data_IF_406143132979
#
_entry.id   IF_406143132979
#
_cell.length_a   1.000
_cell.length_b   1.000
_cell.length_c   1.000
_cell.angle_alpha   90.00
_cell.angle_beta   90.00
_cell.angle_gamma   90.00
#
_symmetry.space_group_name_H-M   'P 1'
#
loop_
_entity.id
_entity.type
_entity.pdbx_description
1 polymer ?
#
# COMPACT_ATOMS: atom_id res chain seq x y z
N UNK A 1 37.32 38.06 -50.39
CA UNK A 1 36.96 36.68 -49.85
C UNK A 1 35.48 36.47 -48.83
N UNK A 2 34.68 36.12 -49.05
CA UNK A 2 33.39 35.85 -48.73
C UNK A 2 33.69 34.44 -48.25
N UNK A 3 33.28 34.03 -46.51
CA UNK A 3 33.52 33.01 -46.14
C UNK A 3 32.00 32.50 -46.55
N UNK A 4 32.19 31.70 -46.71
CA UNK A 4 30.83 30.15 -47.28
C UNK A 4 30.15 29.72 -45.78
N UNK A 5 28.99 30.33 -45.06
CA UNK A 5 28.39 29.93 -44.02
C UNK A 5 28.28 28.53 -44.58
N UNK A 6 28.72 27.58 -43.27
CA UNK A 6 28.57 26.38 -43.37
C UNK A 6 26.86 25.75 -43.41
N UNK A 7 26.14 25.25 -44.43
CA UNK A 7 24.77 24.39 -44.20
C UNK A 7 25.07 23.99 -42.70
N UNK A 8 25.55 23.28 -42.30
CA UNK A 8 25.82 22.63 -40.79
C UNK A 8 25.06 22.95 -39.70
N UNK A 9 24.85 24.29 -39.79
CA UNK A 9 23.89 24.81 -38.07
C UNK A 9 22.72 24.52 -38.20
N UNK A 10 22.07 25.07 -39.24
CA UNK A 10 20.60 24.63 -39.00
C UNK A 10 19.89 23.56 -39.20
N UNK A 11 21.12 22.25 -39.36
CA UNK A 11 20.24 21.17 -39.12
C UNK A 11 20.24 21.07 -37.67
N UNK A 12 21.22 21.41 -36.50
CA UNK A 12 21.75 21.30 -35.59
C UNK A 12 20.24 21.85 -34.65
N UNK A 13 19.74 23.09 -34.97
CA UNK A 13 18.90 23.97 -34.25
C UNK A 13 17.50 22.85 -34.23
N UNK A 14 17.18 22.50 -35.74
CA UNK A 14 16.25 21.56 -35.81
C UNK A 14 15.71 20.77 -34.53
N UNK A 15 17.23 19.65 -34.79
CA UNK A 15 17.08 18.73 -33.70
C UNK A 15 17.26 19.01 -32.34
N UNK A 16 17.22 20.50 -32.07
CA UNK A 16 17.32 21.04 -29.99
C UNK A 16 15.61 21.14 -30.26
N UNK A 17 15.12 21.95 -31.17
CA UNK A 17 13.66 22.17 -30.80
C UNK A 17 12.86 20.87 -30.52
N UNK A 18 13.26 19.37 -31.16
CA UNK A 18 12.40 18.59 -30.97
C UNK A 18 13.04 18.10 -29.75
N UNK A 19 14.31 17.69 -29.44
CA UNK A 19 14.51 17.37 -28.39
C UNK A 19 14.49 18.18 -27.25
N UNK A 20 14.22 19.39 -27.12
CA UNK A 20 13.46 20.04 -25.83
C UNK A 20 12.19 19.45 -25.20
N UNK A 21 11.04 19.76 -27.16
CA UNK A 21 9.99 19.40 -26.53
C UNK A 21 9.44 17.57 -26.33
N UNK A 22 10.95 17.26 -26.99
CA UNK A 22 10.43 15.80 -26.31
C UNK A 22 10.69 15.56 -24.75
N UNK A 23 11.70 16.39 -24.22
CA UNK A 23 12.27 16.64 -22.72
C UNK A 23 11.39 16.73 -21.89
N UNK A 24 10.47 18.16 -22.26
CA UNK A 24 8.77 18.35 -21.96
C UNK A 24 8.17 17.41 -21.94
N UNK A 25 7.76 16.60 -22.98
CA UNK A 25 6.98 15.51 -22.37
C UNK A 25 7.06 14.21 -21.78
N UNK A 26 8.34 13.84 -21.88
CA UNK A 26 8.86 13.34 -20.94
C UNK A 26 8.86 12.94 -19.43
N UNK A 27 9.36 14.73 -18.87
CA UNK A 27 8.98 15.03 -17.63
C UNK A 27 7.73 15.27 -17.18
N UNK A 28 6.77 15.53 -18.23
CA UNK A 28 5.30 15.52 -17.53
C UNK A 28 5.01 13.99 -17.58
N UNK A 29 5.47 13.24 -18.30
CA UNK A 29 5.18 11.80 -17.95
C UNK A 29 5.61 10.95 -16.75
N UNK A 30 6.78 11.23 -16.61
CA UNK A 30 7.50 10.98 -14.98
C UNK A 30 6.47 11.56 -14.24
N UNK A 31 6.21 13.07 -13.85
CA UNK A 31 5.43 13.80 -12.76
C UNK A 31 4.17 12.88 -13.02
N UNK A 32 3.49 12.73 -14.09
CA UNK A 32 2.14 11.30 -13.70
C UNK A 32 2.60 10.39 -13.62
N UNK A 33 3.31 9.78 -13.59
CA UNK A 33 3.51 8.36 -12.70
C UNK A 33 3.55 8.69 -11.83
N UNK A 34 4.44 9.73 -10.80
CA UNK A 34 5.02 9.90 -9.80
C UNK A 34 3.46 10.32 -9.02
N UNK A 35 2.92 11.03 -9.39
CA UNK A 35 1.43 11.62 -9.23
C UNK A 35 0.58 10.27 -8.90
N UNK A 36 0.27 9.46 -9.90
CA UNK A 36 -0.82 8.58 -9.92
C UNK A 36 -0.25 7.59 -8.74
N UNK A 37 1.32 7.10 -9.11
CA UNK A 37 1.59 6.24 -7.82
C UNK A 37 1.24 6.29 -6.27
N UNK A 38 1.94 7.45 -6.07
CA UNK A 38 1.70 8.09 -5.01
C UNK A 38 -0.05 8.02 -4.22
N UNK A 39 -0.79 8.26 -5.10
CA UNK A 39 -2.40 8.52 -4.60
C UNK A 39 -2.79 7.09 -4.75
N UNK A 40 -2.53 6.63 -5.70
CA UNK A 40 -2.66 4.92 -5.38
C UNK A 40 -2.17 4.22 -4.29
N UNK A 41 -0.82 4.36 -3.86
CA UNK A 41 -0.30 3.96 -2.30
C UNK A 41 -0.93 4.87 -1.17
N UNK A 42 -1.46 5.81 -1.32
CA UNK A 42 -2.10 6.36 -0.26
C UNK A 42 -3.46 5.52 -0.06
N UNK A 43 -3.76 5.09 -0.81
CA UNK A 43 -5.56 4.91 -1.53
C UNK A 43 -5.65 3.55 -0.56
N UNK A 44 -4.46 2.47 -0.97
CA UNK A 44 -4.45 1.44 -1.33
C UNK A 44 -4.11 1.31 0.72
N UNK A 45 -3.35 1.97 1.07
CA UNK A 45 -2.96 2.15 2.64
C UNK A 45 -4.31 2.30 3.44
N UNK A 46 -4.85 3.12 3.29
CA UNK A 46 -6.41 3.98 4.19
C UNK A 46 -6.76 2.37 3.89
N UNK A 47 -7.34 1.45 2.66
CA UNK A 47 -8.35 0.54 2.22
C UNK A 47 -8.00 -0.65 3.39
N UNK A 48 -6.61 -0.96 3.11
CA UNK A 48 -6.27 -1.92 4.05
C UNK A 48 -6.51 -1.78 5.38
N UNK A 49 -5.93 -0.48 5.68
CA UNK A 49 -5.91 -0.35 7.16
C UNK A 49 -7.81 -0.28 7.49
N UNK A 50 -8.40 0.48 7.20
CA UNK A 50 -9.91 -0.42 6.99
C UNK A 50 -10.17 -1.45 7.50
N UNK A 51 -9.98 -2.08 6.25
CA UNK A 51 -10.25 -3.64 6.05
C UNK A 51 -9.90 -4.82 7.17
N UNK A 52 -8.54 -4.18 7.58
CA UNK A 52 -7.92 -5.26 8.72
C UNK A 52 -8.27 -4.85 10.06
N UNK A 53 -8.81 -3.49 10.09
CA UNK A 53 -9.94 -3.12 11.34
C UNK A 53 -11.17 -3.71 11.56
N UNK A 54 -11.85 -3.27 10.61
CA UNK A 54 -13.35 -4.30 10.52
C UNK A 54 -13.09 -6.15 10.49
N UNK A 55 -12.18 -6.59 9.81
CA UNK A 55 -11.84 -7.95 10.02
C UNK A 55 -11.76 -8.13 11.59
N UNK A 56 -10.70 -7.44 12.61
CA UNK A 56 -10.51 -8.04 13.69
C UNK A 56 -11.02 -7.72 14.83
N UNK A 57 -12.06 -6.43 14.36
CA UNK A 57 -12.74 -6.02 15.37
C UNK A 57 -14.17 -6.66 14.63
N UNK A 58 -14.24 -7.45 13.93
CA UNK A 58 -15.51 -8.27 13.99
C UNK A 58 -15.29 -9.62 14.45
N UNK A 59 -13.97 -10.33 13.87
CA UNK A 59 -13.39 -11.53 14.95
C UNK A 59 -14.02 -11.81 16.14
N UNK A 60 -13.17 -10.22 16.87
CA UNK A 60 -13.00 -9.98 18.56
C UNK A 60 -15.04 -10.33 18.67
N UNK A 61 -15.51 -9.24 18.35
CA UNK A 61 -16.86 -9.64 18.53
C UNK A 61 -17.83 -10.89 18.58
N UNK A 62 -17.60 -11.52 17.61
CA UNK A 62 -18.07 -13.16 17.34
C UNK A 62 -17.02 -13.76 18.08
N UNK A 63 -16.06 -13.66 18.24
CA UNK A 63 -15.48 -14.18 19.75
C UNK A 63 -16.37 -14.15 21.29
N UNK A 64 -16.58 -12.61 21.25
CA UNK A 64 -16.97 -12.28 22.62
C UNK A 64 -18.52 -13.12 22.78
N UNK A 65 -19.52 -12.76 21.53
CA UNK A 65 -20.68 -13.59 21.60
C UNK A 65 -20.84 -14.53 21.88
N UNK A 66 -19.63 -15.70 21.20
CA UNK A 66 -19.36 -17.18 21.09
C UNK A 66 -19.43 -17.60 22.78
N UNK A 67 -18.14 -17.16 23.45
CA UNK A 67 -17.71 -16.79 24.96
C UNK A 67 -18.29 -16.34 25.93
N UNK A 68 -19.51 -15.95 26.10
CA UNK A 68 -20.65 -15.36 26.70
C UNK A 68 -21.14 -16.01 27.46
N UNK A 69 -21.71 -17.69 26.86
CA UNK A 69 -22.18 -18.41 27.38
C UNK A 69 -21.00 -19.59 27.85
N UNK A 70 -20.22 -18.97 27.72
CA UNK A 70 -18.84 -20.03 28.59
C UNK A 70 -19.06 -19.55 30.18
N UNK A 71 -18.61 -20.13 31.09
CA UNK A 71 -17.92 -20.34 32.36
C UNK A 71 -16.36 -20.13 31.98
N UNK A 72 -15.79 -18.91 32.14
CA UNK A 72 -14.37 -18.45 31.85
C UNK A 72 -13.18 -19.27 32.72
N UNK A 73 -14.32 -19.03 34.02
CA UNK A 73 -13.91 -19.73 34.79
C UNK A 73 -13.06 -21.29 35.50
N UNK A 74 -14.22 -22.00 34.91
CA UNK A 74 -14.10 -23.11 34.90
C UNK A 74 -13.18 -23.49 33.74
N UNK A 75 -12.99 -22.72 32.02
CA UNK A 75 -12.58 -23.20 31.54
C UNK A 75 -10.70 -22.94 32.15
N UNK A 76 -11.25 -22.32 33.05
CA UNK A 76 -9.36 -21.88 32.55
C UNK A 76 -9.38 -22.95 34.08
N UNK A 77 -9.90 -23.58 35.23
CA UNK A 77 -9.71 -24.00 36.29
C UNK A 77 -9.16 -25.94 35.47
N UNK A 78 -10.03 -26.41 34.42
CA UNK A 78 -9.79 -27.37 34.03
C UNK A 78 -9.32 -27.52 32.76
N UNK A 79 -8.23 -26.96 32.30
CA UNK A 79 -7.40 -27.17 31.00
C UNK A 79 -7.51 -28.18 29.77
N UNK A 80 -7.60 -29.37 30.53
CA UNK A 80 -7.31 -30.51 30.10
C UNK A 80 -9.55 -31.82 29.89
N UNK A 81 -10.21 -30.38 30.17
CA UNK A 81 -11.51 -31.11 30.25
C UNK A 81 -11.80 -30.72 28.31
N UNK A 82 -12.98 -31.40 28.05
CA UNK A 82 -13.64 -31.74 26.66
C UNK A 82 -14.21 -30.37 26.34
N UNK A 83 -14.84 -29.53 27.17
CA UNK A 83 -15.12 -28.43 27.16
C UNK A 83 -13.88 -27.50 26.93
N UNK A 84 -13.04 -26.91 27.49
CA UNK A 84 -11.81 -26.30 27.20
C UNK A 84 -11.48 -26.34 25.71
N UNK A 85 -11.31 -28.05 25.22
CA UNK A 85 -10.74 -28.43 24.01
C UNK A 85 -11.49 -27.77 22.95
N UNK A 86 -13.12 -27.88 23.29
CA UNK A 86 -14.36 -27.38 21.93
C UNK A 86 -14.32 -26.00 22.17
N UNK A 87 -13.49 -25.21 23.46
CA UNK A 87 -13.65 -24.12 23.07
C UNK A 87 -12.51 -23.57 22.55
N UNK A 88 -11.02 -24.35 22.63
CA UNK A 88 -10.03 -23.80 21.69
C UNK A 88 -10.02 -24.35 20.52
N UNK A 89 -11.05 -25.17 20.31
CA UNK A 89 -10.65 -25.29 18.69
C UNK A 89 -12.03 -24.31 18.22
N UNK A 90 -12.94 -23.60 19.00
CA UNK A 90 -13.73 -22.90 18.32
C UNK A 90 -13.03 -21.60 18.10
N UNK A 91 -12.02 -21.31 18.86
CA UNK A 91 -11.55 -19.62 19.31
C UNK A 91 -10.32 -19.81 17.44
N UNK A 92 -9.78 -21.23 17.60
CA UNK A 92 -8.96 -21.48 16.25
C UNK A 92 -9.77 -21.46 14.85
N UNK A 93 -10.76 -21.41 14.75
CA UNK A 93 -11.70 -21.91 14.25
C UNK A 93 -12.44 -20.03 13.35
N UNK A 94 -12.16 -19.59 14.50
CA UNK A 94 -12.49 -18.37 14.23
C UNK A 94 -11.09 -17.31 13.59
N UNK A 95 -9.86 -17.74 14.56
CA UNK A 95 -8.73 -17.33 14.18
C UNK A 95 -8.29 -17.38 12.79
N UNK A 96 -8.36 -18.80 12.29
CA UNK A 96 -7.55 -19.12 11.02
C UNK A 96 -9.02 -18.50 9.71
N UNK A 97 -10.67 -18.48 10.14
CA UNK A 97 -11.46 -17.88 9.15
C UNK A 97 -10.88 -16.87 9.04
N UNK A 98 -10.49 -16.00 10.01
CA UNK A 98 -10.24 -14.51 9.95
C UNK A 98 -8.78 -14.10 9.14
N UNK A 99 -7.74 -14.90 9.42
CA UNK A 99 -6.31 -14.70 8.98
C UNK A 99 -5.74 -14.26 10.22
N UNK A 100 -6.21 -14.31 11.55
CA UNK A 100 -5.53 -13.31 12.27
C UNK A 100 -4.35 -14.25 12.85
N UNK A 101 -3.32 -13.26 13.15
CA UNK A 101 -1.91 -14.26 13.85
C UNK A 101 -2.39 -14.60 14.94
N UNK A 102 -2.73 -14.30 15.57
CA UNK A 102 -3.26 -14.57 17.11
C UNK A 102 -4.59 -14.15 17.59
N UNK A 103 -5.33 -15.32 18.18
CA UNK A 103 -6.51 -15.32 19.31
C UNK A 103 -6.45 -15.46 20.80
N UNK A 104 -6.70 -14.64 21.77
CA UNK A 104 -6.64 -15.11 22.73
C UNK A 104 -7.73 -14.68 24.11
N UNK A 105 -7.71 -15.48 25.59
CA UNK A 105 -9.21 -15.09 25.89
C UNK A 105 -8.07 -14.92 27.39
N UNK A 106 -8.15 -13.59 27.93
CA UNK A 106 -7.43 -13.55 29.17
C UNK A 106 -8.06 -12.62 30.39
N UNK A 107 -7.89 -12.97 31.54
CA UNK A 107 -8.15 -12.36 32.59
C UNK A 107 -7.48 -11.53 33.35
N UNK A 108 -7.72 -9.82 33.34
CA UNK A 108 -6.92 -9.34 33.82
C UNK A 108 -6.73 -8.36 35.07
N UNK A 109 -5.84 -8.40 35.84
CA UNK A 109 -5.20 -8.03 37.01
C UNK A 109 -5.07 -6.85 37.29
N UNK A 110 -6.16 -5.40 37.08
CA UNK A 110 -5.86 -4.14 37.03
C UNK A 110 -4.94 -3.73 38.29
N UNK A 111 -4.89 -4.19 39.12
CA UNK A 111 -4.13 -3.63 40.75
C UNK A 111 -2.59 -4.16 40.49
N UNK A 112 -1.98 -5.58 39.71
CA UNK A 112 -1.05 -5.93 39.72
C UNK A 112 -0.57 -5.86 38.27
N UNK A 113 -1.28 -5.02 37.73
CA UNK A 113 -0.42 -5.16 36.12
C UNK A 113 -0.07 -6.09 35.57
N UNK A 114 -1.26 -7.25 36.07
CA UNK A 114 -0.66 -9.19 35.47
C UNK A 114 -1.88 -8.99 34.30
N UNK A 115 -1.66 -10.50 33.37
CA UNK A 115 -3.13 -10.74 32.95
C UNK A 115 -2.49 -12.35 32.98
N UNK A 116 -3.72 -13.06 33.56
CA UNK A 116 -3.72 -14.72 33.20
C UNK A 116 -4.70 -14.95 31.75
N UNK A 117 -4.08 -15.90 31.24
CA UNK A 117 -4.68 -16.24 29.61
C UNK A 117 -5.24 -17.11 30.25
N UNK A 118 -6.14 -17.46 29.58
CA UNK A 118 -7.30 -18.55 29.72
C UNK A 118 -6.68 -19.70 28.56
N UNK A 119 -6.77 -19.28 27.32
CA UNK A 119 -6.59 -19.93 26.10
C UNK A 119 -5.63 -18.58 24.89
N UNK A 120 -4.93 -19.71 23.92
CA UNK A 120 -4.34 -18.82 22.94
C UNK A 120 -4.37 -19.72 22.05
N UNK A 121 -4.30 -19.37 20.79
CA UNK A 121 -4.67 -19.88 19.45
C UNK A 121 -3.86 -19.36 18.43
N UNK A 122 -3.38 -19.48 17.44
CA UNK A 122 -2.68 -19.17 16.09
C UNK A 122 -3.19 -19.31 15.09
N UNK A 123 -3.13 -19.18 13.83
CA UNK A 123 -3.52 -19.40 12.29
C UNK A 123 -2.54 -20.49 12.06
N UNK A 124 -1.44 -20.62 12.09
CA UNK A 124 -0.74 -21.77 11.86
C UNK A 124 -0.02 -22.03 13.35
N UNK A 125 -0.09 -23.40 13.48
CA UNK A 125 0.42 -24.13 14.65
C UNK A 125 1.94 -24.35 14.54
N UNK A 126 2.36 -24.48 13.57
CA UNK A 126 4.07 -24.86 13.68
C UNK A 126 4.98 -23.61 13.88
N UNK A 127 4.66 -22.57 13.55
CA UNK A 127 5.56 -21.35 13.74
C UNK A 127 6.07 -20.68 15.25
N UNK A 128 4.67 -20.54 16.32
CA UNK A 128 4.47 -20.31 17.27
C UNK A 128 4.63 -21.25 18.80
N UNK A 129 5.09 -22.00 18.83
CA UNK A 129 5.01 -22.92 19.97
C UNK A 129 5.75 -21.67 21.13
N UNK A 130 5.99 -21.18 20.92
CA UNK A 130 6.89 -20.37 22.24
C UNK A 130 6.20 -19.10 22.26
N UNK A 131 5.17 -19.04 21.66
CA UNK A 131 4.29 -17.96 22.17
C UNK A 131 3.06 -18.66 23.08
N UNK A 132 2.69 -19.42 22.32
CA UNK A 132 1.95 -20.30 22.83
C UNK A 132 1.53 -21.18 24.10
N UNK A 133 3.14 -21.45 24.87
CA UNK A 133 3.72 -21.73 25.76
C UNK A 133 3.66 -20.66 26.57
N UNK A 134 4.29 -19.44 26.48
CA UNK A 134 4.42 -18.52 27.18
C UNK A 134 2.77 -17.74 27.58
N UNK A 135 1.52 -18.49 26.37
CA UNK A 135 0.37 -17.90 26.69
C UNK A 135 -0.48 -18.99 27.53
N UNK A 136 -0.06 -19.63 27.87
CA UNK A 136 -0.83 -21.48 27.88
C UNK A 136 -1.96 -21.07 29.16
N UNK A 137 -2.80 -21.88 29.53
CA UNK A 137 -3.71 -21.94 30.19
C UNK A 137 -3.16 -21.36 32.09
N UNK A 138 -3.50 -20.83 32.60
CA UNK A 138 -3.19 -20.42 33.96
C UNK A 138 -1.71 -19.13 33.79
N UNK A 139 -1.25 -19.87 32.65
CA UNK A 139 0.17 -18.34 32.73
C UNK A 139 -0.18 -16.99 33.01
N UNK A 140 0.50 -16.62 34.29
CA UNK A 140 0.57 -15.32 34.46
C UNK A 140 1.70 -14.59 33.89
N UNK A 141 1.17 -13.10 33.09
CA UNK A 141 2.02 -12.26 32.71
C UNK A 141 1.96 -10.86 33.17
N UNK A 142 3.23 -10.60 33.75
CA UNK A 142 3.80 -9.16 33.87
C UNK A 142 3.17 -8.14 32.30
N UNK A 143 1.90 -8.00 32.59
CA UNK A 143 1.36 -7.04 31.18
C UNK A 143 0.98 -5.67 31.91
N UNK A 144 1.64 -4.31 31.09
CA UNK A 144 1.02 -3.34 31.61
C UNK A 144 -0.40 -3.02 30.61
N UNK A 145 -1.34 -2.98 31.27
CA UNK A 145 -2.64 -2.80 30.17
C UNK A 145 -3.12 -1.79 29.49
N UNK A 146 -2.76 -1.75 28.50
CA UNK A 146 -3.22 -0.43 27.46
C UNK A 146 -4.46 -0.12 27.43
N UNK A 147 -4.82 1.71 27.12
CA UNK A 147 -5.96 2.56 27.21
C UNK A 147 -6.73 1.49 26.60
N UNK A 148 -6.54 0.83 25.37
CA UNK A 148 -8.05 -0.04 24.84
C UNK A 148 -8.41 -0.93 25.95
N UNK A 149 -7.44 -2.09 26.23
CA UNK A 149 -7.95 -2.90 27.09
C UNK A 149 -8.57 -2.39 28.04
N UNK A 150 -8.21 -1.24 29.18
CA UNK A 150 -9.32 -1.07 30.19
C UNK A 150 -10.28 0.11 29.36
N UNK A 151 -10.59 0.53 28.28
CA UNK A 151 -11.81 0.89 27.32
C UNK A 151 -12.49 -0.75 27.62
N UNK A 152 -12.31 -1.43 26.75
CA UNK A 152 -13.05 -2.18 26.55
C UNK A 152 -13.11 -2.99 27.60
N UNK A 153 -12.99 -2.69 28.92
CA UNK A 153 -13.40 -4.03 30.31
C UNK A 153 -14.26 -3.06 30.86
N UNK A 154 -14.07 -1.38 30.81
CA UNK A 154 -15.76 -0.25 31.22
C UNK A 154 -16.62 -0.48 30.20
N UNK A 155 -16.03 -0.88 29.56
CA UNK A 155 -17.78 -0.79 28.06
C UNK A 155 -17.53 -1.90 27.74
N UNK A 156 -17.90 -3.31 28.28
CA UNK A 156 -17.95 -4.37 27.37
C UNK A 156 -18.75 -4.31 25.98
N UNK A 157 -19.96 -3.50 25.69
CA UNK A 157 -20.04 -3.72 24.28
C UNK A 157 -19.96 -2.90 23.42
N UNK A 158 -18.01 -2.41 23.29
CA UNK A 158 -17.55 -1.84 22.86
C UNK A 158 -16.19 -2.70 22.35
N UNK A 159 -15.82 -2.53 20.92
CA UNK A 159 -14.90 -3.22 20.21
C UNK A 159 -13.84 -2.23 20.67
N UNK A 160 -12.65 -2.39 21.27
CA UNK A 160 -11.22 -1.35 20.93
C UNK A 160 -10.58 -1.54 20.37
N UNK A 161 -9.50 -1.04 19.65
CA UNK A 161 -8.73 -1.31 18.93
C UNK A 161 -7.04 -0.72 19.17
N UNK A 162 -5.96 -1.19 19.21
CA UNK A 162 -4.52 -0.86 19.73
C UNK A 162 -3.61 -0.87 18.16
N UNK A 163 -2.91 -0.14 17.92
CA UNK A 163 -2.48 -0.31 16.06
C UNK A 163 -0.97 -0.84 17.01
N UNK A 164 0.16 -1.59 17.31
CA UNK A 164 1.09 -2.13 18.05
C UNK A 164 2.02 -2.54 17.10
N UNK A 165 3.23 -1.71 17.58
CA UNK A 165 4.65 -1.83 16.82
C UNK A 165 5.47 -2.17 17.71
N UNK A 166 6.31 -3.11 17.30
CA UNK A 166 8.12 -3.77 18.17
C UNK A 166 7.60 -4.25 19.31
N UNK A 167 6.90 -5.23 19.38
CA UNK A 167 7.51 -5.99 20.91
C UNK A 167 8.61 -7.38 20.36
N UNK A 168 8.08 -8.04 21.02
CA UNK A 168 9.42 -9.73 21.31
C UNK A 168 8.37 -10.52 20.16
N UNK A 169 7.35 -10.16 20.02
CA UNK A 169 6.22 -10.90 19.16
C UNK A 169 5.64 -10.11 17.76
N UNK A 170 5.85 -9.11 17.13
CA UNK A 170 6.10 -8.74 16.17
C UNK A 170 5.25 -7.50 16.10
N UNK A 171 4.75 -7.02 14.91
CA UNK A 171 3.84 -5.85 15.13
C UNK A 171 2.42 -5.89 14.69
N UNK A 172 1.57 -5.75 15.20
CA UNK A 172 0.19 -5.99 15.05
C UNK A 172 -0.69 -4.98 15.01
N UNK A 173 -1.96 -4.66 14.61
CA UNK A 173 -3.60 -4.50 14.91
C UNK A 173 -4.52 -5.42 15.86
N UNK A 174 -4.02 -4.81 16.86
CA UNK A 174 -5.01 -5.66 17.65
C UNK A 174 -6.22 -4.90 18.48
N UNK A 175 -7.61 -5.99 18.11
CA UNK A 175 -8.79 -5.66 18.96
C UNK A 175 -8.91 -5.92 20.05
N UNK A 176 -9.13 -5.49 20.89
CA UNK A 176 -10.42 -5.65 22.74
C UNK A 176 -11.28 -6.20 22.56
N UNK A 177 -12.07 -7.31 22.72
CA UNK A 177 -13.54 -7.00 23.35
C UNK A 177 -13.35 -7.30 24.71
N UNK A 178 -14.76 -7.32 25.63
CA UNK A 178 -14.87 -8.32 27.03
C UNK A 178 -16.01 -9.14 26.79
N UNK A 179 -15.65 -10.16 27.62
CA UNK A 179 -16.74 -11.28 27.95
C UNK A 179 -17.38 -10.76 28.72
N UNK A 180 -19.06 -10.80 28.72
CA UNK A 180 -19.70 -10.53 30.18
C UNK A 180 -20.56 -11.98 31.00
N UNK A 181 -19.95 -12.10 31.95
CA UNK A 181 -20.47 -12.79 32.67
C UNK A 181 -22.35 -12.93 32.69
N UNK A 182 -23.01 -13.34 33.78
CA UNK A 182 -24.33 -13.36 33.48
C UNK A 182 -25.01 -12.21 34.46
N UNK A 183 -23.93 -12.01 35.26
CA UNK A 183 -24.75 -10.50 35.53
C UNK A 183 -24.13 -9.06 35.10
N UNK A 184 -23.61 -9.51 33.76
CA UNK A 184 -23.51 -8.38 32.54
C UNK A 184 -21.85 -7.76 33.03
N UNK A 185 -21.62 -8.25 33.77
CA UNK A 185 -19.92 -7.28 34.43
C UNK A 185 -19.06 -8.17 33.27
N UNK A 186 -17.97 -7.67 33.30
CA UNK A 186 -16.64 -7.96 32.37
C UNK A 186 -16.02 -9.40 33.49
N UNK A 187 -15.68 -10.31 32.43
CA UNK A 187 -15.00 -11.31 33.39
C UNK A 187 -13.84 -11.53 32.63
N UNK A 188 -13.59 -11.39 31.33
CA UNK A 188 -12.59 -11.78 30.70
C UNK A 188 -12.17 -10.84 29.30
N UNK A 189 -11.26 -10.50 28.77
CA UNK A 189 -11.21 -10.03 27.94
C UNK A 189 -10.49 -11.21 26.76
N UNK A 190 -11.09 -10.85 25.43
CA UNK A 190 -10.20 -11.25 24.10
C UNK A 190 -9.55 -10.56 23.58
N UNK A 191 -8.70 -10.74 23.12
CA UNK A 191 -7.61 -10.60 21.76
C UNK A 191 -7.30 -10.70 20.63
N UNK A 192 -7.49 -9.76 19.88
CA UNK A 192 -7.38 -10.35 18.22
C UNK A 192 -6.25 -9.70 17.39
N UNK A 193 -5.23 -10.82 17.30
CA UNK A 193 -4.15 -10.06 16.26
C UNK A 193 -3.89 -9.88 14.75
N UNK A 194 -3.73 -9.41 14.43
CA UNK A 194 -3.62 -9.15 12.64
C UNK A 194 -2.23 -8.44 12.58
N UNK A 195 -1.11 -9.58 11.81
CA UNK A 195 -0.05 -8.95 11.01
C UNK A 195 0.12 -7.96 10.44
N UNK A 196 0.73 -6.72 11.03
CA UNK A 196 1.29 -5.53 10.43
C UNK A 196 2.31 -6.09 9.28
N UNK A 197 3.04 -7.20 9.78
CA UNK A 197 3.64 -7.23 8.57
C UNK A 197 3.08 -8.01 7.85
N UNK A 198 2.27 -8.92 7.68
CA UNK A 198 1.50 -9.25 6.58
C UNK A 198 1.10 -8.27 5.73
N UNK A 199 0.30 -7.49 6.42
CA UNK A 199 -0.18 -6.12 5.64
C UNK A 199 0.97 -5.28 4.94
N UNK A 200 1.59 -4.79 4.81
CA UNK A 200 2.59 -3.90 4.43
C UNK A 200 3.11 -4.82 3.16
N UNK A 201 3.48 -6.38 3.43
CA UNK A 201 4.22 -7.03 2.28
C UNK A 201 2.61 -6.83 1.14
N UNK A 202 1.90 -7.22 1.63
CA UNK A 202 0.92 -7.30 0.34
C UNK A 202 0.55 -5.82 0.14
N UNK A 203 0.36 -4.86 0.63
CA UNK A 203 0.12 -3.31 0.00
C UNK A 203 1.29 -2.60 -0.87
N UNK A 204 2.63 -3.50 -0.66
CA UNK A 204 3.75 -3.15 -0.90
C UNK A 204 3.43 -3.90 -2.74
N UNK A 205 3.14 -5.30 -2.59
CA UNK A 205 2.89 -6.08 -3.67
C UNK A 205 2.03 -5.51 -4.62
N UNK A 206 0.71 -5.31 -4.31
CA UNK A 206 -0.22 -4.41 -4.99
C UNK A 206 0.11 -3.39 -5.35
N UNK A 207 0.19 -2.58 -4.45
CA UNK A 207 0.79 -1.36 -4.99
C UNK A 207 1.99 -1.16 -6.03
N UNK A 208 2.81 -2.09 -6.06
CA UNK A 208 4.06 -2.45 -7.16
C UNK A 208 3.55 -3.08 -8.34
N UNK A 209 2.58 -3.53 -8.50
CA UNK A 209 1.47 -4.47 -9.41
C UNK A 209 1.21 -3.37 -10.36
N UNK A 210 0.30 -2.31 -10.21
CA UNK A 210 -0.62 -1.58 -10.16
C UNK A 210 -0.01 -0.39 -10.86
N UNK A 211 1.07 -0.35 -10.16
CA UNK A 211 2.37 1.05 -10.70
C UNK A 211 2.51 0.69 -11.94
N UNK A 212 3.42 -0.76 -11.85
CA UNK A 212 3.92 -1.78 -13.06
C UNK A 212 2.98 -1.24 -14.68
N UNK A 213 1.99 -1.72 -14.09
CA UNK A 213 0.32 -1.59 -15.08
C UNK A 213 0.35 -0.11 -15.99
N UNK A 214 0.21 0.76 -15.12
CA UNK A 214 -0.25 2.62 -15.18
C UNK A 214 1.34 2.39 -16.31
N UNK A 215 2.83 2.23 -15.78
CA UNK A 215 3.33 2.92 -16.54
C UNK A 215 3.66 2.17 -17.59
N UNK A 216 3.29 1.07 -18.23
CA UNK A 216 2.53 -0.05 -19.01
C UNK A 216 1.86 1.19 -20.41
N UNK A 217 0.66 0.86 -19.71
CA UNK A 217 -0.32 1.77 -20.65
C UNK A 217 -0.03 2.94 -21.02
N UNK A 218 0.62 4.45 -19.72
CA UNK A 218 0.91 5.08 -20.17
C UNK A 218 2.24 5.28 -21.21
N UNK A 219 3.26 4.26 -21.01
CA UNK A 219 4.39 3.95 -22.10
C UNK A 219 3.69 4.05 -23.43
N UNK A 220 3.06 3.24 -23.59
CA UNK A 220 2.35 3.21 -24.89
C UNK A 220 1.23 4.22 -25.40
N UNK A 221 0.96 4.89 -24.21
CA UNK A 221 0.20 6.23 -24.90
C UNK A 221 1.46 7.35 -25.48
N UNK A 222 2.51 7.00 -24.51
CA UNK A 222 3.60 8.18 -24.84
C UNK A 222 4.02 7.96 -26.08
N UNK A 223 4.21 6.61 -26.37
CA UNK A 223 4.49 6.17 -28.30
C UNK A 223 3.69 6.70 -29.08
N UNK A 224 2.51 6.43 -28.94
CA UNK A 224 1.40 7.11 -29.58
C UNK A 224 1.40 8.46 -30.15
N UNK A 225 1.60 8.87 -29.10
CA UNK A 225 1.30 10.66 -28.81
C UNK A 225 2.64 11.27 -29.44
N UNK A 226 3.56 10.37 -29.39
CA UNK A 226 5.28 10.47 -30.19
C UNK A 226 5.20 10.39 -31.17
N UNK A 227 4.70 9.85 -31.77
CA UNK A 227 4.41 8.91 -33.39
C UNK A 227 3.36 9.83 -34.49
N UNK A 228 2.34 10.22 -33.34
CA UNK A 228 1.37 11.35 -33.78
C UNK A 228 1.73 12.80 -34.34
N UNK A 229 2.60 13.44 -33.21
CA UNK A 229 3.48 14.55 -32.88
C UNK A 229 4.27 14.37 -34.53
N UNK A 230 5.28 13.71 -34.47
CA UNK A 230 6.43 13.22 -35.81
C UNK A 230 5.77 13.20 -36.81
N UNK A 231 4.21 12.38 -37.46
CA UNK A 231 3.80 12.07 -38.44
C UNK A 231 3.68 13.48 -38.95
N UNK A 232 2.50 14.19 -37.71
CA UNK A 232 1.15 14.98 -38.38
C UNK A 232 1.71 16.38 -38.23
N UNK A 233 2.97 16.67 -37.37
CA UNK A 233 3.28 18.14 -36.87
C UNK A 233 4.71 18.56 -37.63
N UNK A 234 5.77 17.57 -37.11
CA UNK A 234 7.25 17.74 -37.50
C UNK A 234 7.43 17.54 -39.11
N UNK A 235 6.80 16.27 -39.69
CA UNK A 235 6.99 16.39 -40.68
C UNK A 235 6.53 17.19 -41.88
N UNK A 236 5.46 17.44 -42.05
CA UNK A 236 5.07 18.73 -42.39
C UNK A 236 5.46 20.03 -42.48
N UNK A 237 6.40 20.37 -41.33
CA UNK A 237 6.56 21.43 -40.78
C UNK A 237 8.18 21.53 -41.40
N UNK A 238 8.80 20.64 -41.54
CA UNK A 238 9.97 20.25 -42.19
C UNK A 238 9.63 20.59 -43.77
N UNK A 239 9.37 19.41 -44.33
CA UNK A 239 8.51 20.06 -45.63
C UNK A 239 8.76 21.51 -46.12
N UNK A 240 7.55 22.22 -45.13
CA UNK A 240 7.39 23.89 -45.51
C UNK A 240 8.77 24.65 -45.73
N UNK A 241 9.54 24.15 -44.32
CA UNK A 241 11.04 24.91 -43.93
C UNK A 241 11.54 24.41 -45.20
N UNK A 242 11.70 23.31 -46.03
CA UNK A 242 12.48 23.30 -47.36
C UNK A 242 12.25 23.36 -48.71
N UNK A 243 11.09 24.05 -48.55
CA UNK A 243 10.21 24.51 -49.89
C UNK A 243 10.43 25.86 -49.68
N UNK A 244 10.22 26.44 -48.57
CA UNK A 244 10.90 28.29 -48.45
C UNK A 244 12.54 28.37 -48.66
N UNK A 245 13.38 27.11 -48.04
CA UNK A 245 14.86 27.31 -48.43
C UNK A 245 15.29 27.06 -49.55
N UNK A 246 14.32 26.41 -50.23
CA UNK A 246 14.85 26.21 -51.88
C UNK A 246 14.43 27.45 -52.70
N UNK A 247 12.85 27.98 -52.36
CA UNK A 247 12.97 29.25 -53.46
C UNK A 247 14.01 30.21 -52.60
N UNK A 248 14.26 30.67 -51.63
CA UNK A 248 15.42 31.73 -51.51
C UNK A 248 16.98 31.46 -52.05
N UNK A 249 16.76 30.49 -52.03
CA UNK A 249 18.49 29.82 -52.63
C UNK A 249 18.08 30.05 -54.18
N UNK A 250 17.01 29.57 -55.10
CA UNK A 250 17.14 29.43 -56.30
C UNK A 250 16.67 31.45 -56.47
N UNK A 251 16.35 31.78 -56.07
CA UNK A 251 16.14 33.79 -55.94
C UNK A 251 17.58 33.95 -55.53
N UNK A 252 18.29 33.78 -54.85
CA UNK A 252 19.85 34.32 -54.60
C UNK A 252 20.70 33.89 -56.02
N UNK A 253 20.27 32.50 -56.57
CA UNK A 253 21.36 32.07 -57.89
C UNK A 253 20.52 33.21 -58.70
N UNK A 254 19.41 33.34 -58.90
CA UNK A 254 18.91 34.04 -60.09
C UNK A 254 19.71 35.63 -59.84
N UNK A 255 19.52 36.07 -58.87
CA UNK A 255 20.38 37.54 -58.36
C UNK A 255 21.30 37.61 -58.68
N UNK A 256 22.25 36.61 -58.46
CA UNK A 256 23.96 36.38 -58.79
C UNK A 256 24.23 36.47 -60.26
N UNK A 257 23.37 35.43 -61.09
CA UNK A 257 23.37 35.65 -62.81
C UNK A 257 23.09 36.86 -63.04
N UNK A 258 22.25 37.86 -62.51
CA UNK A 258 21.76 39.18 -63.23
C UNK A 258 22.98 39.93 -63.24
N UNK A 259 23.40 40.11 -61.96
CA UNK A 259 24.45 40.70 -61.48
C UNK A 259 25.74 40.40 -62.42
N UNK A 260 26.11 39.03 -62.83
CA UNK A 260 27.35 39.25 -63.25
C UNK A 260 26.85 39.12 -65.33
N UNK A 261 25.81 38.92 -65.47
CA UNK A 261 25.41 39.65 -66.71
C UNK A 261 25.83 40.75 -66.87
N UNK A 262 25.34 41.74 -65.92
CA UNK A 262 25.49 43.24 -65.76
C UNK A 262 27.14 43.76 -65.98
N UNK A 263 28.07 42.66 -65.45
CA UNK A 263 29.12 43.14 -65.51
C UNK A 263 30.12 42.64 -66.96
N UNK A 264 29.50 41.95 -67.73
CA UNK A 264 30.34 41.50 -68.73
C UNK A 264 29.85 42.30 -70.01
N UNK A 265 28.44 43.40 -69.55
CA UNK A 265 28.11 44.53 -70.57
C UNK A 265 28.91 45.75 -70.35
N UNK A 266 30.11 46.04 -69.81
CA UNK A 266 30.44 47.18 -69.75
C UNK A 266 31.98 46.89 -70.17
#
# INVERSE_FOLDING_TARGET
>A
MKKSEKPIDKIKVKKSIFKRLFFHILVLFILAVIVSGTLNCIENIQRTRRFTRQLTESASKVATETFERCDINALLDNPDSEEYRKAVKTLRWICQTNHLEYMYIYIPNFDENKVTYVMTVADDDSENENVLNVRSAGAEVDHSLWDAEKEAWKNPNLVTAYEYQNDSFGSFYTAFSAIQGKDGKPVALIGADYSLTQIYTEIIFYTAMRVLALFVVLTIVFLLVMRFVRKKMYNPILLIFEKIRGYFSDKADKYKESVCADKTRL
#
